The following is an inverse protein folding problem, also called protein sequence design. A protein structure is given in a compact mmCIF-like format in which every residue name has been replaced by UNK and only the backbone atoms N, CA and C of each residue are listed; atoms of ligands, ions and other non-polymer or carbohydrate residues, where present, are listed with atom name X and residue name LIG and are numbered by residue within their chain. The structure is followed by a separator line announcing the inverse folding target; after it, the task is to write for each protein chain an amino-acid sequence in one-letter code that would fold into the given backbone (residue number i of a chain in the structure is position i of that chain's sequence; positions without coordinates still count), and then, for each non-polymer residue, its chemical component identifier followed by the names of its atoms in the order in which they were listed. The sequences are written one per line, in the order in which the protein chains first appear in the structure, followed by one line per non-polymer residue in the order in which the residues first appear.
data_IF_370486158739
#
_entry.id   IF_370486158739
#
_cell.length_a   1.000
_cell.length_b   1.000
_cell.length_c   1.000
_cell.angle_alpha   90.00
_cell.angle_beta   90.00
_cell.angle_gamma   90.00
#
_symmetry.space_group_name_H-M   'P 1'
#
loop_
_entity.id
_entity.type
_entity.pdbx_description
1 polymer ?
#
# COMPACT_ATOMS: atom_id res chain seq x y z
N UNK A 1 -20.33 16.07 -19.49
CA UNK A 1 -19.73 16.02 -18.18
C UNK A 1 -19.38 14.96 -18.02
N UNK A 2 -20.36 14.11 -18.13
CA UNK A 2 -20.22 12.32 -18.17
C UNK A 2 -18.39 12.41 -18.28
N UNK A 3 -17.41 12.72 -18.51
CA UNK A 3 -16.30 12.29 -18.97
C UNK A 3 -15.69 12.76 -17.11
N UNK A 4 -15.89 14.00 -16.99
CA UNK A 4 -15.19 14.43 -15.37
C UNK A 4 -15.61 13.90 -14.07
N UNK A 5 -17.18 13.11 -14.33
CA UNK A 5 -17.36 11.82 -12.99
C UNK A 5 -16.93 10.96 -13.06
N UNK A 6 -16.32 10.29 -14.48
CA UNK A 6 -15.83 9.22 -14.55
C UNK A 6 -13.95 9.05 -13.97
N UNK A 7 -13.66 10.62 -14.49
CA UNK A 7 -12.65 10.88 -14.06
C UNK A 7 -12.18 10.72 -12.30
N UNK A 8 -12.89 11.72 -11.64
CA UNK A 8 -13.46 11.63 -10.41
C UNK A 8 -13.78 10.00 -9.39
N UNK A 9 -14.56 9.23 -9.85
CA UNK A 9 -14.64 7.95 -9.42
C UNK A 9 -13.19 6.95 -9.83
N UNK A 10 -12.65 7.06 -10.82
CA UNK A 10 -11.66 6.44 -10.88
C UNK A 10 -10.23 6.66 -9.72
N UNK A 11 -10.23 8.36 -9.51
CA UNK A 11 -9.18 8.73 -9.22
C UNK A 11 -9.91 8.25 -7.25
N UNK A 12 -10.56 8.44 -6.96
CA UNK A 12 -11.43 7.82 -5.44
C UNK A 12 -11.01 6.62 -5.64
N UNK A 13 -11.26 5.48 -6.53
CA UNK A 13 -11.11 4.28 -6.70
C UNK A 13 -9.60 4.17 -6.32
N UNK A 14 -8.53 4.83 -7.16
CA UNK A 14 -7.30 4.33 -7.28
C UNK A 14 -6.48 5.05 -5.69
N UNK A 15 -7.36 6.56 -5.37
CA UNK A 15 -6.56 6.94 -3.63
C UNK A 15 -6.98 5.40 -2.44
N UNK A 16 -8.64 5.30 -2.55
CA UNK A 16 -8.51 3.49 -1.67
C UNK A 16 -7.88 2.62 -2.11
N UNK A 17 -6.99 2.14 -3.25
CA UNK A 17 -6.78 1.53 -3.46
C UNK A 17 -5.32 1.29 -2.86
N UNK A 18 -4.90 2.92 -3.21
CA UNK A 18 -3.45 3.29 -2.74
C UNK A 18 -3.26 3.21 -1.44
N UNK A 19 -4.43 3.75 -0.90
CA UNK A 19 -4.64 3.58 1.17
C UNK A 19 -4.54 2.50 1.77
N UNK A 20 -5.49 1.17 1.12
CA UNK A 20 -5.40 -0.02 1.17
C UNK A 20 -4.13 -1.05 1.36
N UNK A 21 -2.97 -0.45 -0.17
CA UNK A 21 -1.58 -0.74 -0.31
C UNK A 21 -0.79 -1.01 1.36
N UNK A 22 -1.00 0.68 1.60
CA UNK A 22 -0.32 1.33 2.45
C UNK A 22 -0.72 0.41 3.80
N UNK A 23 -2.08 0.56 4.00
CA UNK A 23 -2.39 -0.41 5.20
C UNK A 23 -1.54 -1.59 5.21
N UNK A 24 -1.92 -2.66 4.80
CA UNK A 24 -1.22 -3.91 4.06
C UNK A 24 0.16 -4.20 4.51
N UNK A 25 0.85 -3.14 3.75
CA UNK A 25 2.55 -2.82 3.71
C UNK A 25 2.75 -2.54 5.46
N UNK A 26 2.11 -2.11 5.76
CA UNK A 26 2.23 -1.80 7.44
C UNK A 26 2.19 -3.06 8.38
N UNK A 27 0.81 -3.67 7.94
CA UNK A 27 0.51 -4.60 8.89
C UNK A 27 1.42 -5.89 8.70
N UNK A 28 1.77 -5.79 7.21
CA UNK A 28 3.03 -6.98 6.62
C UNK A 28 4.56 -6.84 7.54
N UNK A 29 4.89 -5.77 7.85
CA UNK A 29 5.78 -5.32 8.28
C UNK A 29 5.77 -5.45 9.89
N UNK A 30 4.70 -5.02 10.15
CA UNK A 30 4.73 -5.09 11.73
C UNK A 30 5.10 -6.87 12.21
N UNK A 31 3.95 -7.55 10.91
CA UNK A 31 4.41 -9.16 11.18
C UNK A 31 5.70 -9.57 11.15
N UNK A 32 6.64 -8.99 10.37
CA UNK A 32 8.13 -8.96 10.05
C UNK A 32 8.67 -8.89 11.51
N UNK A 33 8.50 -7.74 11.91
CA UNK A 33 9.56 -7.03 13.32
C UNK A 33 9.08 -7.77 14.26
N UNK A 34 7.86 -8.35 14.74
CA UNK A 34 7.45 -8.79 16.02
C UNK A 34 8.52 -10.77 15.39
N UNK A 35 8.02 -11.20 14.56
CA UNK A 35 8.67 -12.63 14.14
C UNK A 35 10.66 -12.12 14.36
N UNK A 36 11.00 -11.41 13.63
CA UNK A 36 12.28 -11.45 14.10
C UNK A 36 12.57 -10.91 15.13
N UNK A 37 11.78 -10.08 15.81
CA UNK A 37 12.31 -10.08 17.31
C UNK A 37 12.27 -10.93 18.22
N UNK A 38 11.43 -11.77 18.03
CA UNK A 38 11.70 -13.44 18.65
C UNK A 38 12.79 -14.19 17.91
N UNK A 39 13.32 -14.14 16.90
CA UNK A 39 14.71 -15.11 16.59
C UNK A 39 14.20 -15.20 15.17
N UNK A 40 12.46 -15.71 15.39
CA UNK A 40 12.07 -16.23 13.73
C UNK A 40 12.25 -15.50 12.71
N UNK A 41 13.17 -16.50 11.55
CA UNK A 41 13.73 -16.06 10.33
C UNK A 41 13.39 -17.28 9.44
N UNK A 42 11.93 -17.84 9.74
CA UNK A 42 11.96 -18.79 8.61
C UNK A 42 11.41 -18.79 7.27
N UNK A 43 10.67 -19.62 6.57
CA UNK A 43 9.74 -19.41 5.52
C UNK A 43 8.72 -18.87 5.46
N UNK A 44 7.94 -18.57 6.72
CA UNK A 44 6.97 -17.86 7.11
C UNK A 44 7.40 -15.79 7.06
N UNK A 45 8.57 -15.84 7.28
CA UNK A 45 8.98 -14.42 7.68
C UNK A 45 9.19 -13.93 6.11
N UNK A 46 9.76 -14.50 5.22
CA UNK A 46 9.96 -14.82 3.95
C UNK A 46 8.79 -14.54 3.36
N UNK A 47 7.82 -15.20 3.46
CA UNK A 47 6.29 -15.14 2.67
C UNK A 47 5.98 -13.85 2.93
N UNK A 48 5.92 -13.13 4.36
CA UNK A 48 5.33 -11.65 4.11
C UNK A 48 6.28 -10.37 3.99
N UNK A 49 7.64 -11.21 3.69
CA UNK A 49 8.38 -10.35 2.84
C UNK A 49 8.15 -9.99 1.56
N UNK A 50 7.84 -10.93 0.70
CA UNK A 50 7.10 -11.46 -0.24
C UNK A 50 6.02 -10.64 -1.07
N UNK A 51 5.12 -10.59 0.22
CA UNK A 51 3.67 -10.25 -0.12
C UNK A 51 4.26 -8.65 0.11
N UNK A 52 4.94 -8.17 1.25
CA UNK A 52 5.29 -6.79 1.22
C UNK A 52 5.81 -6.25 -0.23
N UNK A 53 6.56 -6.87 -0.46
CA UNK A 53 7.22 -6.82 -1.78
C UNK A 53 6.47 -6.41 -3.12
N UNK A 54 5.77 -7.66 -3.24
CA UNK A 54 4.19 -7.31 -4.30
C UNK A 54 3.74 -6.72 -3.64
N UNK A 55 2.88 -5.63 -3.06
CA UNK A 55 2.34 -5.07 -2.26
C UNK A 55 3.11 -3.15 -2.72
N UNK A 56 4.24 -3.18 -2.30
CA UNK A 56 5.25 -2.29 -2.56
C UNK A 56 5.51 -2.10 -4.10
N UNK A 57 5.43 -2.93 -4.68
CA UNK A 57 5.03 -2.74 -6.25
C UNK A 57 4.05 -2.47 -7.38
N UNK A 58 2.98 -2.87 -6.52
CA UNK A 58 1.77 -2.32 -6.46
C UNK A 58 1.57 -0.84 -6.32
N UNK A 59 1.66 -0.81 -5.65
CA UNK A 59 1.90 0.96 -4.84
C UNK A 59 2.63 1.81 -5.74
N UNK A 60 3.90 1.56 -6.15
CA UNK A 60 4.34 1.62 -7.27
C UNK A 60 3.86 2.07 -8.71
N UNK A 61 3.50 1.05 -9.21
CA UNK A 61 2.69 1.49 -10.19
C UNK A 61 1.50 2.21 -9.91
N UNK A 62 0.53 2.13 -9.20
CA UNK A 62 -0.24 2.98 -8.99
C UNK A 62 -0.17 4.56 -8.60
N UNK A 63 1.10 5.03 -8.44
CA UNK A 63 1.72 6.19 -8.37
C UNK A 63 2.53 6.48 -9.44
N UNK A 64 3.15 5.97 -9.95
CA UNK A 64 3.87 6.61 -11.55
C UNK A 64 2.90 6.88 -12.63
N UNK A 65 1.70 6.24 -12.41
CA UNK A 65 0.37 6.48 -13.11
C UNK A 65 0.52 8.02 -13.35
N UNK A 66 0.46 8.36 -14.94
CA UNK A 66 1.20 10.01 -15.46
C UNK A 66 0.02 10.88 -14.73
N UNK A 67 -0.97 10.71 -14.17
CA UNK A 67 -2.13 11.67 -14.78
C UNK A 67 -2.52 12.38 -13.51
N UNK A 68 -2.22 11.75 -12.24
CA UNK A 68 -2.43 12.67 -10.88
C UNK A 68 -1.64 12.52 -9.54
N UNK A 69 -0.99 14.53 -9.60
CA UNK A 69 -0.47 14.79 -8.19
C UNK A 69 -1.10 14.13 -6.68
N UNK A 70 -1.19 12.99 -6.43
CA UNK A 70 -1.24 12.61 -4.98
C UNK A 70 -0.83 13.31 -4.45
N UNK A 71 -1.96 14.49 -3.56
CA UNK A 71 -1.56 14.81 -2.54
C UNK A 71 -1.78 13.71 -0.94
N UNK A 72 -0.79 12.65 -0.66
CA UNK A 72 -1.18 12.40 0.50
C UNK A 72 -0.49 13.08 1.55
N UNK A 73 -2.25 13.24 2.34
CA UNK A 73 -2.34 13.57 3.41
C UNK A 73 -2.15 12.51 4.47
N UNK A 74 -1.06 12.34 5.00
CA UNK A 74 -0.93 11.25 6.53
C UNK A 74 -1.43 11.95 7.41
N UNK A 75 -3.03 11.90 8.41
CA UNK A 75 -3.10 12.09 9.34
C UNK A 75 -2.55 11.07 10.48
N UNK A 76 -1.82 11.87 11.17
CA UNK A 76 -1.16 10.72 12.65
C UNK A 76 -2.16 10.25 13.52
N UNK A 77 -2.65 8.77 13.54
CA UNK A 77 -3.26 7.83 14.07
C UNK A 77 -2.60 8.48 15.59
N UNK A 78 -3.48 8.87 16.30
CA UNK A 78 -3.16 9.73 18.03
C UNK A 78 -2.97 8.47 18.97
#
# INVERSE_FOLDING_TARGET
MEDINELILNNEQRAAAVAKLFQLIEMDTEIIEQYRANGINDAHVRQYVDIRNENLQKLSQLLDAPKLKIHLTFDKAA
#
